data_IF_189339164056
#
_entry.id   IF_189339164056
#
_cell.length_a   1.000
_cell.length_b   1.000
_cell.length_c   1.000
_cell.angle_alpha   90.00
_cell.angle_beta   90.00
_cell.angle_gamma   90.00
#
_symmetry.space_group_name_H-M   'P 1'
#
loop_
_entity.id
_entity.type
_entity.pdbx_description
1 polymer ?
#
# COMPACT_ATOMS: atom_id res chain seq x y z
N UNK A 1 5.84 -19.12 9.81
CA UNK A 1 4.81 -19.21 8.84
C UNK A 1 3.08 -18.82 9.04
N UNK A 2 2.65 -18.40 8.02
CA UNK A 2 1.71 -17.73 8.02
C UNK A 2 0.50 -18.20 6.35
N UNK A 3 -0.48 -18.57 7.05
CA UNK A 3 -1.41 -19.48 5.69
C UNK A 3 -1.71 -18.34 4.77
N UNK A 4 -2.42 -19.25 3.51
CA UNK A 4 -3.01 -18.26 1.93
C UNK A 4 -4.25 -17.66 2.59
N UNK A 5 -5.14 -18.12 3.66
CA UNK A 5 -6.20 -17.54 4.06
C UNK A 5 -5.91 -16.13 4.47
N UNK A 6 -4.78 -16.27 5.39
CA UNK A 6 -4.23 -14.83 5.43
C UNK A 6 -4.03 -13.80 5.23
N UNK A 7 -3.30 -14.50 3.85
CA UNK A 7 -2.97 -13.39 2.75
C UNK A 7 -4.19 -13.17 1.90
N UNK A 8 -5.32 -13.71 1.38
CA UNK A 8 -6.50 -13.71 1.15
C UNK A 8 -7.52 -12.78 1.73
N UNK A 9 -7.41 -13.09 3.18
CA UNK A 9 -8.33 -12.18 4.11
C UNK A 9 -7.77 -10.79 4.10
N UNK A 10 -6.23 -10.58 3.99
CA UNK A 10 -5.34 -9.26 3.97
C UNK A 10 -5.86 -8.46 2.72
N UNK A 11 -6.26 -9.07 1.37
CA UNK A 11 -6.18 -8.62 -0.12
C UNK A 11 -7.44 -7.84 0.10
N UNK A 12 -8.49 -8.33 0.91
CA UNK A 12 -9.51 -7.59 0.81
C UNK A 12 -9.89 -6.73 1.71
N UNK A 13 -9.16 -6.54 2.31
CA UNK A 13 -8.93 -5.16 3.19
C UNK A 13 -9.19 -4.08 2.70
N UNK A 14 -8.49 -3.82 1.81
CA UNK A 14 -8.54 -2.22 1.41
C UNK A 14 -8.70 -2.35 -0.17
N UNK A 15 -9.86 -1.72 -0.74
CA UNK A 15 -10.26 -1.56 -1.81
C UNK A 15 -10.30 -0.54 -2.75
N UNK A 16 -11.13 -0.59 -3.90
CA UNK A 16 -10.13 0.52 -5.23
C UNK A 16 -11.50 1.70 -4.93
N UNK A 17 -11.71 2.98 -5.14
CA UNK A 17 -12.35 3.84 -5.39
C UNK A 17 -13.56 3.68 -5.94
N UNK A 18 -14.52 4.22 -6.37
CA UNK A 18 -15.51 4.60 -7.27
C UNK A 18 -14.61 5.62 -8.11
N UNK A 19 -14.84 5.98 -9.56
CA UNK A 19 -14.98 6.94 -10.42
C UNK A 19 -15.34 8.37 -9.84
N UNK A 20 -14.06 8.82 -9.50
CA UNK A 20 -14.63 10.45 -9.95
C UNK A 20 -14.66 11.18 -11.05
N UNK A 21 -14.46 10.62 -12.39
CA UNK A 21 -14.60 11.27 -13.50
C UNK A 21 -16.04 10.67 -14.13
N UNK A 22 -17.16 10.71 -14.95
CA UNK A 22 -17.97 9.92 -15.33
C UNK A 22 -17.71 9.60 -16.95
N UNK A 23 -16.53 11.01 -17.64
CA UNK A 23 -16.12 10.66 -18.82
C UNK A 23 -15.25 9.17 -19.08
N UNK A 24 -15.02 8.47 -17.99
CA UNK A 24 -14.13 7.26 -17.96
C UNK A 24 -15.07 6.17 -18.11
N UNK A 25 -15.14 5.38 -19.47
CA UNK A 25 -16.12 4.60 -19.81
C UNK A 25 -16.13 2.65 -18.76
N UNK A 26 -14.99 2.84 -18.20
CA UNK A 26 -14.13 1.62 -17.44
C UNK A 26 -15.43 0.61 -16.56
N UNK A 27 -15.47 -0.37 -16.44
CA UNK A 27 -16.26 -0.50 -15.52
C UNK A 27 -15.54 -0.94 -14.39
N UNK A 28 -15.26 -1.37 -12.90
CA UNK A 28 -14.66 -1.59 -11.73
C UNK A 28 -15.54 -2.71 -11.51
N UNK A 29 -14.84 -3.94 -11.53
CA UNK A 29 -15.93 -5.28 -10.86
C UNK A 29 -15.92 -4.61 -9.02
N UNK A 30 -16.76 -5.88 -9.12
CA UNK A 30 -17.47 -4.93 -7.26
C UNK A 30 -16.59 -5.79 -6.21
N UNK A 31 -15.75 -6.95 -6.54
CA UNK A 31 -14.20 -7.33 -5.85
C UNK A 31 -13.22 -6.62 -6.07
N UNK A 32 -12.87 -5.85 -6.71
CA UNK A 32 -12.36 -4.05 -6.86
C UNK A 32 -12.58 -2.91 -5.88
N UNK A 33 -13.73 -3.00 -5.80
CA UNK A 33 -14.79 -1.50 -5.05
C UNK A 33 -14.59 -2.31 -3.62
N UNK A 34 -15.26 -3.53 -3.26
CA UNK A 34 -15.41 -3.75 -1.90
C UNK A 34 -13.95 -4.09 -1.09
N UNK A 35 -14.34 -3.08 0.23
CA UNK A 35 -12.96 -3.30 1.22
C UNK A 35 -13.86 -3.89 2.52
N UNK A 36 -13.11 -5.06 3.11
CA UNK A 36 -13.64 -5.09 4.26
C UNK A 36 -13.19 -4.39 4.96
N UNK A 37 -12.11 -3.57 5.29
CA UNK A 37 -12.01 -2.03 6.13
C UNK A 37 -12.89 -1.08 5.73
N UNK A 38 -13.31 -1.06 5.14
CA UNK A 38 -14.14 0.46 4.38
C UNK A 38 -13.25 1.25 3.85
N UNK A 39 -11.96 0.91 3.76
CA UNK A 39 -10.83 2.16 3.19
C UNK A 39 -10.47 1.93 1.97
N UNK A 40 -10.23 3.07 1.28
CA UNK A 40 -10.24 2.85 -0.04
C UNK A 40 -8.82 3.13 -0.31
N UNK A 41 -8.15 3.17 -1.54
CA UNK A 41 -6.60 3.62 -1.88
C UNK A 41 -6.82 4.88 -2.05
N UNK A 42 -7.77 5.85 -2.30
CA UNK A 42 -7.74 7.08 -2.84
C UNK A 42 -7.48 8.27 -1.53
N UNK A 43 -8.09 7.33 -0.38
CA UNK A 43 -7.76 8.06 1.11
C UNK A 43 -6.14 8.06 1.70
N UNK A 44 -5.34 6.97 1.06
CA UNK A 44 -3.85 7.22 1.37
C UNK A 44 -3.13 7.94 0.24
N UNK A 45 -3.46 8.48 -1.03
CA UNK A 45 -2.83 9.30 -1.80
C UNK A 45 -4.25 9.45 -2.65
N UNK A 46 -4.15 11.19 -3.18
CA UNK A 46 -5.17 11.26 -3.83
C UNK A 46 -5.40 10.65 -5.07
N UNK A 47 -3.75 10.91 -6.18
CA UNK A 47 -3.75 10.22 -7.23
C UNK A 47 -3.61 8.88 -7.44
N UNK A 48 -3.62 8.12 -6.52
CA UNK A 48 -4.12 6.41 -6.88
C UNK A 48 -5.56 6.56 -6.52
N UNK A 49 -5.52 6.89 -7.56
CA UNK A 49 -7.44 6.65 -7.98
C UNK A 49 -7.14 5.99 -9.38
N UNK A 50 -8.87 4.93 -9.88
CA UNK A 50 -8.76 4.07 -10.94
C UNK A 50 -8.30 4.50 -12.16
N UNK A 51 -8.85 5.72 -12.18
CA UNK A 51 -8.57 6.75 -13.59
C UNK A 51 -7.39 7.28 -14.10
N UNK A 52 -6.17 7.80 -13.11
CA UNK A 52 -5.14 7.69 -12.79
C UNK A 52 -4.65 6.54 -13.92
N UNK A 53 -4.67 5.35 -12.60
CA UNK A 53 -4.06 4.09 -12.79
C UNK A 53 -4.23 3.90 -14.43
N UNK A 54 -5.68 3.68 -15.09
CA UNK A 54 -5.81 3.66 -16.62
C UNK A 54 -5.75 4.25 -17.27
N UNK A 55 -5.28 5.45 -17.16
CA UNK A 55 -4.21 6.28 -18.30
C UNK A 55 -3.10 5.94 -18.12
N UNK A 56 -2.27 5.40 -17.15
CA UNK A 56 -0.89 5.18 -16.98
C UNK A 56 -0.57 3.52 -17.10
N UNK A 57 -1.41 2.41 -17.59
CA UNK A 57 -1.09 1.32 -17.95
C UNK A 57 -0.95 1.55 -19.42
N UNK A 58 0.19 0.32 -19.81
CA UNK A 58 0.92 0.28 -20.86
C UNK A 58 -0.26 -0.20 -22.08
N UNK A 59 -1.24 -0.54 -21.68
CA UNK A 59 -2.12 -1.11 -22.95
C UNK A 59 -3.04 -0.22 -23.49
N UNK A 60 -3.35 0.45 -24.61
CA UNK A 60 -4.52 1.40 -25.45
C UNK A 60 -5.46 0.57 -24.91
N UNK A 61 -6.46 1.13 -23.91
CA UNK A 61 -8.22 0.55 -24.54
C UNK A 61 -7.81 -0.94 -23.53
N UNK A 62 -7.30 -1.72 -22.91
CA UNK A 62 -7.17 -2.43 -21.91
C UNK A 62 -8.92 -2.35 -21.71
N UNK A 63 -9.00 -3.84 -22.13
CA UNK A 63 -10.17 -4.51 -21.73
C UNK A 63 -10.78 -4.36 -20.74
N UNK A 64 -12.06 -4.29 -20.05
CA UNK A 64 -12.63 -4.62 -18.44
C UNK A 64 -12.12 -5.31 -17.50
N UNK A 65 -11.60 -6.77 -18.12
CA UNK A 65 -11.62 -7.97 -17.15
C UNK A 65 -10.05 -7.89 -16.65
N UNK A 66 -8.82 -7.78 -17.93
CA UNK A 66 -7.82 -7.72 -17.54
C UNK A 66 -7.23 -6.53 -16.80
N UNK A 67 -8.15 -5.31 -17.11
CA UNK A 67 -7.64 -4.25 -15.80
C UNK A 67 -8.04 -4.34 -14.56
N UNK A 68 -9.17 -5.27 -14.56
CA UNK A 68 -9.64 -5.20 -13.20
C UNK A 68 -8.64 -6.31 -12.61
N UNK A 69 -8.21 -7.75 -13.02
CA UNK A 69 -7.00 -8.78 -13.19
C UNK A 69 -6.05 -8.13 -12.80
N UNK A 70 -5.73 -6.87 -13.30
CA UNK A 70 -4.34 -5.92 -13.12
C UNK A 70 -4.92 -5.18 -11.82
N UNK A 71 -5.98 -4.37 -11.49
CA UNK A 71 -5.92 -3.96 -9.67
C UNK A 71 -6.12 -5.02 -8.95
N UNK A 72 -6.55 -5.91 -8.94
CA UNK A 72 -6.82 -7.32 -8.27
C UNK A 72 -5.14 -7.89 -7.74
N UNK A 73 -4.23 -7.62 -8.54
CA UNK A 73 -2.70 -7.96 -8.71
C UNK A 73 -1.72 -7.14 -7.66
N UNK A 74 -2.03 -5.74 -8.04
CA UNK A 74 -1.83 -4.93 -7.48
C UNK A 74 -1.85 -4.89 -5.83
N UNK A 75 -3.41 -4.80 -5.72
CA UNK A 75 -3.62 -5.33 -4.40
C UNK A 75 -2.85 -6.88 -4.07
N UNK A 76 -2.64 -7.68 -4.48
CA UNK A 76 -1.93 -8.89 -4.03
C UNK A 76 -0.50 -8.54 -3.49
N UNK A 77 -0.05 -8.03 -4.63
CA UNK A 77 1.21 -7.89 -4.31
C UNK A 77 1.55 -6.78 -3.43
N UNK A 78 1.14 -5.95 -2.92
CA UNK A 78 1.06 -5.08 -1.88
C UNK A 78 1.35 -5.99 -0.35
N UNK A 79 -0.23 -6.73 -0.51
CA UNK A 79 -0.11 -7.15 1.14
C UNK A 79 1.12 -8.39 0.68
N UNK A 80 1.71 -8.72 0.15
CA UNK A 80 2.93 -9.67 0.16
C UNK A 80 3.96 -8.95 0.46
N UNK A 81 4.32 -7.66 -0.28
CA UNK A 81 5.13 -6.98 0.31
C UNK A 81 5.32 -6.68 1.94
N UNK A 82 4.14 -5.93 2.55
CA UNK A 82 3.99 -5.80 3.55
C UNK A 82 3.64 -6.74 4.73
N UNK A 83 3.35 -8.36 4.22
CA UNK A 83 3.97 -8.99 4.98
C UNK A 83 5.17 -9.64 5.18
N UNK A 84 5.63 -9.59 4.09
CA UNK A 84 7.16 -9.96 4.09
C UNK A 84 7.85 -8.75 5.13
N UNK A 85 7.49 -7.24 4.99
CA UNK A 85 8.66 -6.47 5.39
C UNK A 85 7.84 -6.64 7.09
N UNK A 86 6.42 -7.08 7.56
CA UNK A 86 6.20 -6.62 9.09
C UNK A 86 6.65 -8.45 9.63
N UNK A 87 6.71 -9.35 9.09
CA UNK A 87 6.74 -10.70 9.37
C UNK A 87 8.37 -11.10 8.96
N UNK A 88 8.45 -11.26 8.18
CA UNK A 88 9.55 -12.11 7.37
C UNK A 88 11.14 -11.33 7.57
N UNK A 89 10.81 -10.25 7.41
CA UNK A 89 11.68 -9.08 7.39
C UNK A 89 12.37 -8.60 9.32
N UNK A 90 11.86 -9.42 9.70
CA UNK A 90 11.46 -8.95 11.25
C UNK A 90 12.41 -9.47 12.07
N UNK A 91 13.08 -9.47 12.99
CA UNK A 91 14.20 -10.24 13.45
C UNK A 91 13.98 -11.21 14.55
N UNK A 92 12.99 -10.91 15.17
CA UNK A 92 11.66 -11.74 16.34
C UNK A 92 10.98 -12.77 15.61
N UNK A 93 10.82 -12.74 13.94
CA UNK A 93 9.72 -13.61 13.54
C UNK A 93 10.78 -15.09 13.45
N UNK A 94 9.83 -16.15 13.33
CA UNK A 94 10.36 -17.65 13.37
C UNK A 94 9.72 -18.69 12.37
N UNK A 95 10.10 -18.80 11.29
CA UNK A 95 9.32 -19.69 10.37
C UNK A 95 8.67 -21.04 11.10
N UNK A 96 9.09 -21.30 12.37
CA UNK A 96 8.51 -22.76 12.74
C UNK A 96 7.21 -22.13 13.59
N UNK A 97 7.09 -20.94 13.75
CA UNK A 97 5.66 -20.21 14.51
C UNK A 97 4.73 -20.01 13.65
N UNK A 98 3.54 -20.65 13.94
CA UNK A 98 2.21 -19.70 12.57
C UNK A 98 1.86 -19.00 13.26
N UNK A 99 2.04 -17.65 12.15
CA UNK A 99 1.37 -16.12 12.82
C UNK A 99 -0.15 -15.98 12.50
N UNK A 100 -0.65 -17.25 11.64
CA UNK A 100 -1.91 -17.22 11.23
C UNK A 100 -2.85 -16.70 11.81
N UNK A 101 -2.91 -17.61 13.08
CA UNK A 101 -3.97 -16.66 14.46
C UNK A 101 -4.12 -15.39 14.29
N UNK A 102 -2.57 -15.12 14.88
CA UNK A 102 -2.26 -13.53 15.42
C UNK A 102 -2.46 -12.26 14.41
N UNK A 103 -2.46 -12.97 12.77
CA UNK A 103 -2.74 -12.04 11.92
C UNK A 103 -4.33 -11.66 11.61
N UNK A 104 -5.11 -12.86 11.87
CA UNK A 104 -6.54 -13.46 11.44
C UNK A 104 -7.14 -12.18 12.94
N UNK A 105 -6.82 -12.79 13.77
CA UNK A 105 -7.33 -11.55 15.25
C UNK A 105 -6.92 -10.18 15.04
N UNK A 106 -5.95 -9.90 14.38
CA UNK A 106 -5.45 -8.35 14.37
C UNK A 106 -5.10 -7.34 13.13
N UNK A 107 -5.97 -7.72 12.14
CA UNK A 107 -6.00 -7.70 10.27
C UNK A 107 -6.21 -6.02 10.78
N UNK A 108 -6.60 -5.32 11.09
CA UNK A 108 -6.43 -3.79 10.86
C UNK A 108 -5.01 -2.93 10.92
N UNK A 109 -4.08 -4.02 11.87
CA UNK A 109 -2.52 -3.12 12.20
C UNK A 109 -1.99 -3.21 11.02
N UNK A 110 -2.77 -4.23 9.87
CA UNK A 110 -2.17 -3.63 8.32
C UNK A 110 -2.51 -3.01 6.99
N UNK A 111 -3.45 -2.32 8.04
CA UNK A 111 -4.74 -1.86 7.08
C UNK A 111 -3.98 -0.39 6.09
N UNK A 112 -3.03 0.24 7.21
CA UNK A 112 -2.25 1.29 6.94
C UNK A 112 -0.63 1.14 6.58
N UNK A 113 -0.63 -0.11 6.35
CA UNK A 113 0.57 -0.43 5.42
C UNK A 113 0.51 -0.74 3.95
N UNK A 114 -0.91 -1.54 3.95
CA UNK A 114 -1.38 -1.98 2.39
C UNK A 114 -1.79 -0.74 1.99
N UNK A 115 -2.63 0.10 2.36
CA UNK A 115 -2.55 1.55 1.73
C UNK A 115 -2.18 1.82 1.29
N UNK A 116 -1.33 2.40 2.13
CA UNK A 116 0.12 3.02 1.22
C UNK A 116 0.96 2.47 0.40
N UNK A 117 1.11 1.01 0.69
CA UNK A 117 2.06 0.15 -0.71
C UNK A 117 1.09 0.01 -1.41
N UNK A 118 0.06 -0.20 -2.25
CA UNK A 118 -0.68 0.20 -3.40
C UNK A 118 -0.50 1.51 -3.15
N UNK A 119 -0.69 2.76 -3.03
CA UNK A 119 -0.30 4.39 -3.74
C UNK A 119 0.82 4.43 -4.19
N UNK A 120 1.83 3.65 -3.34
CA UNK A 120 3.08 4.09 -4.05
C UNK A 120 3.72 3.11 -4.83
N UNK A 121 3.00 1.68 -5.66
CA UNK A 121 2.88 1.00 -6.72
C UNK A 121 2.50 2.06 -7.55
N UNK A 122 1.01 2.49 -7.61
CA UNK A 122 0.46 3.60 -8.42
C UNK A 122 1.54 4.71 -8.86
N UNK A 123 2.18 4.99 -7.55
CA UNK A 123 2.90 5.95 -8.34
C UNK A 123 4.18 5.43 -8.84
N UNK A 124 4.63 4.77 -8.55
CA UNK A 124 5.94 3.84 -9.44
C UNK A 124 5.16 4.08 -11.03
N UNK A 125 4.04 3.23 -11.09
CA UNK A 125 3.15 3.01 -12.57
C UNK A 125 3.09 4.64 -13.24
N UNK A 126 2.81 5.82 -12.32
CA UNK A 126 3.08 6.84 -13.03
C UNK A 126 4.60 7.30 -13.95
N UNK A 127 5.46 7.03 -13.02
CA UNK A 127 6.69 7.37 -13.08
C UNK A 127 7.03 6.41 -14.41
N UNK A 128 6.72 5.19 -14.05
CA UNK A 128 7.51 4.14 -14.98
C UNK A 128 6.41 3.97 -16.57
N UNK A 129 5.23 4.99 -16.73
CA UNK A 129 4.95 4.59 -17.79
C UNK A 129 5.16 5.42 -18.98
N UNK A 130 5.71 5.32 -20.29
CA UNK A 130 6.05 5.73 -21.40
C UNK A 130 4.99 6.87 -21.95
N UNK A 131 3.65 6.50 -21.68
CA UNK A 131 2.66 6.93 -22.68
C UNK A 131 2.52 8.36 -22.10
N UNK A 132 3.05 8.92 -23.57
CA UNK A 132 2.70 10.41 -24.58
C UNK A 132 1.68 10.53 -24.67
N UNK A 133 0.90 10.84 -24.08
CA UNK A 133 -0.53 12.10 -24.15
C UNK A 133 0.21 13.01 -23.65
N UNK A 134 1.04 13.57 -24.33
CA UNK A 134 1.63 15.05 -23.96
C UNK A 134 1.10 16.11 -23.93
N UNK A 135 -0.36 16.10 -24.49
CA UNK A 135 -1.01 17.74 -24.50
C UNK A 135 -1.72 17.33 -23.49
N UNK A 136 -2.06 16.58 -22.46
CA UNK A 136 -3.08 16.46 -21.29
C UNK A 136 -2.72 16.15 -19.87
N UNK A 137 -1.06 15.60 -19.95
CA UNK A 137 -0.07 15.23 -18.66
C UNK A 137 0.63 16.79 -17.99
N UNK A 138 0.32 17.76 -18.65
CA UNK A 138 0.82 19.51 -18.74
C UNK A 138 0.69 19.99 -17.27
N UNK A 139 -0.19 19.93 -16.67
CA UNK A 139 0.02 20.46 -15.64
C UNK A 139 -0.20 19.61 -13.58
N UNK A 140 -0.47 18.52 -14.13
CA UNK A 140 -0.57 17.76 -11.96
C UNK A 140 0.51 16.58 -11.83
N UNK A 141 1.28 16.07 -12.90
CA UNK A 141 2.03 14.71 -12.48
C UNK A 141 3.22 15.01 -13.18
N UNK A 142 4.12 16.25 -12.66
CA UNK A 142 5.46 16.57 -13.39
C UNK A 142 6.01 14.98 -12.19
N UNK A 143 7.39 14.42 -13.54
CA UNK A 143 8.05 13.85 -12.31
C UNK A 143 8.73 13.61 -11.09
N UNK A 144 9.22 15.32 -10.94
CA UNK A 144 9.63 15.99 -9.87
C UNK A 144 8.99 16.04 -8.84
N UNK A 145 7.59 16.57 -9.46
CA UNK A 145 6.37 16.18 -7.97
C UNK A 145 5.97 14.79 -7.38
N UNK A 146 5.93 13.84 -8.12
CA UNK A 146 5.68 12.15 -7.93
C UNK A 146 6.75 11.98 -6.75
N UNK A 147 8.37 12.59 -7.14
CA UNK A 147 9.03 11.96 -6.24
C UNK A 147 8.78 12.57 -5.25
N UNK A 148 8.55 14.03 -5.42
CA UNK A 148 8.68 14.31 -4.01
C UNK A 148 7.17 14.21 -3.23
N UNK A 149 6.08 13.33 -3.63
CA UNK A 149 5.22 12.75 -3.22
C UNK A 149 5.71 11.43 -2.52
N UNK A 150 6.33 10.59 -3.51
CA UNK A 150 7.10 9.39 -3.15
C UNK A 150 7.78 9.61 -1.89
N UNK A 151 9.02 10.40 -1.81
CA UNK A 151 9.79 10.51 -1.09
C UNK A 151 10.14 11.46 0.16
N UNK A 152 9.02 12.13 -0.42
CA UNK A 152 9.01 13.85 0.78
C UNK A 152 10.38 14.63 0.31
N UNK A 153 10.12 15.67 1.04
CA UNK A 153 11.12 17.21 0.54
C UNK A 153 12.05 17.06 2.45
N UNK A 154 13.53 16.87 1.67
CA UNK A 154 14.45 17.50 3.07
C UNK A 154 15.08 18.88 2.65
N UNK A 155 15.51 19.79 3.56
CA UNK A 155 16.15 20.63 4.34
C UNK A 155 17.91 20.03 3.46
N UNK A 156 19.00 21.07 3.41
CA UNK A 156 20.54 21.33 3.13
C UNK A 156 20.70 20.86 4.26
N UNK A 157 20.04 20.77 5.50
CA UNK A 157 20.62 20.11 6.60
C UNK A 157 20.05 18.82 6.56
N UNK A 158 19.56 17.85 5.91
CA UNK A 158 19.40 16.68 5.66
C UNK A 158 17.72 16.44 6.90
N UNK A 159 17.10 17.34 7.47
CA UNK A 159 16.21 17.49 8.25
C UNK A 159 14.60 16.92 7.25
N UNK A 160 13.86 16.40 7.40
CA UNK A 160 12.63 16.00 6.16
C UNK A 160 11.40 17.16 6.69
N UNK A 161 11.26 17.81 5.51
CA UNK A 161 10.66 19.05 5.78
C UNK A 161 8.93 18.37 5.27
N UNK A 162 8.64 17.56 4.58
CA UNK A 162 7.30 17.08 4.20
C UNK A 162 7.65 15.71 4.24
N UNK A 163 6.95 14.82 4.84
CA UNK A 163 6.81 13.18 4.77
C UNK A 163 6.51 12.40 3.44
N UNK A 164 7.11 12.08 3.00
CA UNK A 164 6.56 11.40 1.71
C UNK A 164 5.98 10.07 1.99
N UNK A 165 5.46 9.44 1.25
CA UNK A 165 4.26 8.03 1.19
C UNK A 165 4.76 7.18 1.65
N UNK A 166 6.32 6.77 0.85
CA UNK A 166 7.60 5.66 1.85
C UNK A 166 7.69 5.79 2.93
N UNK A 167 7.84 6.78 4.14
CA UNK A 167 8.12 6.85 4.89
C UNK A 167 7.07 7.11 6.18
N UNK A 168 5.52 7.23 5.31
CA UNK A 168 4.29 6.78 5.70
C UNK A 168 4.10 5.54 5.92
N UNK A 169 4.12 4.51 4.55
CA UNK A 169 4.61 3.14 4.88
C UNK A 169 5.16 2.51 5.77
N UNK A 170 6.76 2.76 6.09
CA UNK A 170 7.78 2.36 7.08
C UNK A 170 7.01 2.28 8.57
N UNK A 171 6.39 4.15 8.70
CA UNK A 171 6.19 4.29 9.66
C UNK A 171 4.59 3.38 10.34
N UNK A 172 3.81 2.98 9.18
CA UNK A 172 3.05 1.84 9.62
C UNK A 172 3.07 0.69 9.80
N UNK A 173 4.56 0.10 8.54
CA UNK A 173 5.06 -0.88 9.04
C UNK A 173 5.91 -1.55 10.53
N UNK A 174 6.30 -0.62 11.15
CA UNK A 174 7.11 -0.53 12.56
C UNK A 174 6.08 -0.39 13.58
N UNK A 175 4.62 0.19 13.22
CA UNK A 175 3.41 0.03 14.41
C UNK A 175 2.91 -1.51 14.20
N UNK A 176 2.41 -1.61 13.50
CA UNK A 176 2.37 -3.28 13.04
C UNK A 176 3.30 -4.33 13.80
N UNK A 177 4.82 -4.16 13.57
CA UNK A 177 5.99 -5.00 14.12
C UNK A 177 5.84 -4.82 16.16
N UNK A 178 5.28 -3.25 15.98
CA UNK A 178 5.38 -3.03 17.16
C UNK A 178 4.39 -4.22 18.45
N UNK A 179 3.40 -4.18 17.27
CA UNK A 179 2.19 -4.99 18.12
C UNK A 179 1.94 -6.35 18.26
N UNK A 180 2.51 -6.84 16.81
CA UNK A 180 2.62 -8.55 16.71
C UNK A 180 4.10 -8.79 17.79
N UNK A 181 5.07 -8.23 17.61
CA UNK A 181 6.21 -8.68 18.43
C UNK A 181 6.67 -7.47 19.32
N UNK A 182 6.03 -7.49 20.25
CA UNK A 182 6.02 -6.46 21.48
C UNK A 182 7.65 -6.76 22.34
N UNK A 183 8.35 -6.04 22.31
CA UNK A 183 9.45 -5.82 23.42
C UNK A 183 9.18 -6.60 24.66
N UNK A 184 9.84 -7.57 25.06
CA UNK A 184 10.02 -7.92 26.79
C UNK A 184 10.34 -6.75 27.25
N UNK A 185 9.55 -6.11 28.21
CA UNK A 185 10.55 -5.36 29.48
C UNK A 185 11.17 -6.08 30.37
N UNK A 186 12.34 -6.55 30.02
CA UNK A 186 13.36 -6.90 31.35
C UNK A 186 13.56 -6.12 32.23
N UNK A 187 12.23 -6.51 33.47
CA UNK A 187 13.19 -5.23 34.57
C UNK A 187 14.08 -6.28 35.47
N UNK A 188 15.38 -5.93 34.79
CA UNK A 188 16.89 -6.26 35.50
C UNK A 188 16.98 -5.46 36.85
N UNK A 189 15.92 -6.33 38.05
CA UNK A 189 16.49 -5.61 38.87
C UNK A 189 16.18 -6.69 40.14
N UNK A 190 17.13 -6.94 40.65
CA UNK A 190 17.07 -7.73 41.78
C UNK A 190 15.79 -7.27 42.96
N UNK A 191 15.06 -8.12 43.58
CA UNK A 191 13.80 -7.46 44.54
C UNK A 191 15.02 -6.83 45.88
N UNK A 192 14.70 -5.54 45.97
CA UNK A 192 15.20 -4.51 46.91
C UNK A 192 14.07 -4.84 48.16
N UNK A 193 14.53 -6.55 48.64
CA UNK A 193 12.97 -6.70 50.09
C UNK A 193 14.57 -5.58 51.37
#
# INVERSE_FOLDING_TARGET
MYSSESISLLTNRIGWGELLNSEVTIVVSEDNLTATSLRKVNAFHSLASVENIYSAVAETDMEEAPFNEFLSSMRAQAVIEVMTAILDQHHLYDEAIDYSSIITAKVKIFDDAIGYCIAIKALELFISTGRKNLTERNASLNFQTLKVELEGAKNDKGFTIAKGIILKKELAIQKAQRILFPNEILINGDPIW
#
